data_IF_710173049109
#
_entry.id   IF_710173049109
#
_cell.length_a   1.000
_cell.length_b   1.000
_cell.length_c   1.000
_cell.angle_alpha   90.00
_cell.angle_beta   90.00
_cell.angle_gamma   90.00
#
_symmetry.space_group_name_H-M   'P 1'
#
loop_
_entity.id
_entity.type
_entity.pdbx_description
1 polymer ?
#
# COMPACT_ATOMS: atom_id res chain seq x y z
N UNK A 1 11.27 -8.61 1.83
CA UNK A 1 10.84 -7.97 2.66
C UNK A 1 10.40 -7.11 2.24
N UNK A 2 8.83 -6.48 2.49
CA UNK A 2 8.12 -5.18 2.11
C UNK A 2 7.74 -4.40 2.95
N UNK A 3 8.63 -3.28 2.26
CA UNK A 3 8.16 -1.83 3.32
C UNK A 3 7.38 -0.73 2.75
N UNK A 4 6.36 -0.36 3.29
CA UNK A 4 5.47 0.36 3.06
C UNK A 4 5.42 1.74 3.73
N UNK A 5 5.62 2.96 2.76
CA UNK A 5 5.63 4.23 3.59
C UNK A 5 4.21 4.64 3.40
N UNK A 6 3.55 5.13 4.28
CA UNK A 6 3.02 6.35 4.13
C UNK A 6 3.00 7.72 4.30
N UNK A 7 2.61 8.45 3.31
CA UNK A 7 2.74 10.50 3.04
C UNK A 7 1.29 10.73 3.58
N UNK A 8 1.67 10.85 5.09
CA UNK A 8 0.46 11.91 5.80
C UNK A 8 0.80 13.36 6.34
N UNK A 9 -0.45 13.97 6.19
CA UNK A 9 -0.34 15.90 5.91
C UNK A 9 -0.76 15.69 8.08
N UNK A 10 -0.35 16.90 8.51
CA UNK A 10 -0.64 17.03 9.72
C UNK A 10 -1.75 17.09 10.53
N UNK A 11 -3.14 16.72 9.27
CA UNK A 11 -4.80 16.82 9.75
C UNK A 11 -4.88 15.42 9.93
N UNK A 12 -3.71 14.11 9.86
CA UNK A 12 -4.13 12.75 9.24
C UNK A 12 -4.58 12.13 8.40
N UNK A 13 -4.68 13.14 7.50
CA UNK A 13 -5.04 12.67 6.18
C UNK A 13 -3.84 11.99 5.38
N UNK A 14 -4.33 10.80 4.68
CA UNK A 14 -3.12 10.15 3.56
C UNK A 14 -3.18 10.54 2.30
N UNK A 15 -1.99 11.18 1.85
CA UNK A 15 -1.58 11.62 0.61
C UNK A 15 -0.87 10.67 -0.26
N UNK A 16 -0.35 9.59 -0.17
CA UNK A 16 0.29 8.56 -0.88
C UNK A 16 1.21 7.50 0.19
N UNK A 17 1.80 6.54 -1.11
CA UNK A 17 2.38 5.45 -0.23
C UNK A 17 3.75 5.44 -1.60
N UNK A 18 4.16 4.67 -1.01
CA UNK A 18 5.42 4.12 -1.77
C UNK A 18 5.82 3.13 -0.91
N UNK A 19 5.63 1.74 -1.95
CA UNK A 19 5.74 0.26 -1.43
C UNK A 19 7.43 -0.34 -2.25
N UNK A 20 8.02 -0.88 -1.72
CA UNK A 20 9.39 -1.11 -1.99
C UNK A 20 9.39 -2.50 -1.97
N UNK A 21 10.31 -3.47 -2.42
CA UNK A 21 10.09 -4.91 -2.63
C UNK A 21 9.02 -5.50 -2.78
N UNK A 22 9.58 -6.95 -2.90
CA UNK A 22 8.36 -8.00 -2.49
C UNK A 22 9.27 -9.25 -2.32
N UNK A 23 8.38 -9.93 -1.24
CA UNK A 23 8.75 -11.38 -0.84
C UNK A 23 8.64 -12.24 -1.71
N UNK A 24 8.68 -12.41 -2.97
CA UNK A 24 7.91 -12.82 -3.88
C UNK A 24 8.83 -14.33 -4.14
N UNK A 25 10.12 -14.35 -3.69
CA UNK A 25 11.14 -15.67 -4.02
C UNK A 25 11.29 -16.63 -3.20
N UNK A 26 10.90 -17.67 -3.87
CA UNK A 26 11.21 -18.78 -3.17
C UNK A 26 10.67 -19.10 -1.48
N UNK A 27 9.84 -18.62 -1.09
CA UNK A 27 9.90 -18.91 0.75
C UNK A 27 8.61 -19.64 0.60
N UNK A 28 8.34 -20.58 1.09
CA UNK A 28 6.66 -20.86 1.32
C UNK A 28 6.14 -19.72 2.48
N UNK A 29 4.86 -19.60 2.46
CA UNK A 29 4.13 -18.77 2.94
C UNK A 29 4.63 -17.15 3.00
N UNK A 30 5.47 -16.58 2.91
CA UNK A 30 6.10 -15.19 1.97
C UNK A 30 5.58 -15.04 0.76
N UNK A 31 5.35 -15.95 0.02
CA UNK A 31 4.63 -15.40 -1.63
C UNK A 31 3.69 -15.51 -0.87
N UNK A 32 2.31 -15.98 -0.45
CA UNK A 32 1.25 -15.71 0.11
C UNK A 32 0.86 -13.95 0.70
N UNK A 33 1.93 -13.83 1.45
CA UNK A 33 1.91 -12.32 2.21
C UNK A 33 2.19 -11.61 1.03
N UNK A 34 2.67 -11.53 0.30
CA UNK A 34 3.35 -10.77 -0.44
C UNK A 34 2.32 -10.47 -1.67
N UNK A 35 1.54 -11.71 -2.04
CA UNK A 35 0.51 -11.65 -2.87
C UNK A 35 -1.17 -11.37 -2.13
N UNK A 36 -0.69 -10.86 -0.81
CA UNK A 36 -1.93 -10.66 -0.13
C UNK A 36 -1.33 -9.19 -0.41
N UNK A 37 -0.33 -8.46 -0.21
CA UNK A 37 -0.23 -6.95 -0.16
C UNK A 37 0.22 -6.31 -1.40
N UNK A 38 0.27 -6.88 -2.66
CA UNK A 38 0.17 -6.66 -3.86
C UNK A 38 -1.19 -6.38 -4.16
N UNK A 39 -2.26 -7.41 -3.79
CA UNK A 39 -3.04 -7.12 -4.15
C UNK A 39 -4.36 -6.05 -3.42
N UNK A 40 -3.86 -6.01 -2.05
CA UNK A 40 -4.67 -5.03 -1.59
C UNK A 40 -3.83 -3.46 -2.57
N UNK A 41 -2.70 -3.31 -2.53
CA UNK A 41 -1.78 -1.96 -3.07
C UNK A 41 -2.88 -1.86 -4.39
N UNK A 42 -2.78 -2.48 -5.18
CA UNK A 42 -3.17 -2.78 -6.69
C UNK A 42 -5.23 -2.45 -6.54
N UNK A 43 -5.59 -3.31 -6.25
CA UNK A 43 -6.70 -3.33 -5.64
C UNK A 43 -7.09 -1.65 -5.29
N UNK A 44 -6.43 -1.00 -4.12
CA UNK A 44 -6.77 0.60 -3.98
C UNK A 44 -6.58 1.34 -4.91
N UNK A 45 -5.63 1.75 -5.16
CA UNK A 45 -5.20 2.31 -6.76
C UNK A 45 -6.34 2.41 -7.75
N UNK A 46 -6.86 0.88 -7.97
CA UNK A 46 -7.68 1.03 -9.43
C UNK A 46 -8.91 1.46 -8.23
N UNK A 47 -9.21 1.43 -6.98
CA UNK A 47 -10.47 2.14 -6.49
C UNK A 47 -10.16 3.48 -6.37
N UNK A 48 -9.34 3.85 -5.92
CA UNK A 48 -9.58 5.79 -6.25
C UNK A 48 -9.66 5.96 -7.34
N UNK A 49 -8.92 5.38 -8.14
CA UNK A 49 -8.87 5.39 -10.15
C UNK A 49 -10.50 5.48 -10.48
N UNK A 50 -11.40 4.33 -9.92
CA UNK A 50 -12.31 4.05 -10.65
C UNK A 50 -13.84 4.46 -10.20
N UNK A 51 -13.57 4.47 -9.03
CA UNK A 51 -14.91 4.38 -8.02
C UNK A 51 -14.68 6.25 -7.17
N UNK A 52 -13.81 6.85 -7.59
CA UNK A 52 -13.72 8.29 -6.52
C UNK A 52 -13.17 9.54 -8.19
N UNK A 53 -14.12 10.79 -8.21
CA UNK A 53 -13.50 12.10 -9.20
C UNK A 53 -12.38 12.59 -8.29
N UNK A 54 -11.47 11.67 -7.86
CA UNK A 54 -10.51 12.59 -7.08
C UNK A 54 -9.44 12.23 -7.76
N UNK A 55 -8.29 12.80 -8.30
CA UNK A 55 -7.37 12.49 -9.13
C UNK A 55 -5.86 12.38 -8.20
N UNK A 56 -5.28 10.86 -9.02
CA UNK A 56 -3.96 10.61 -8.08
C UNK A 56 -3.22 9.97 -9.62
N UNK A 57 -1.94 9.95 -9.00
CA UNK A 57 -0.80 9.62 -9.80
C UNK A 57 -0.15 8.14 -9.49
N UNK A 58 0.17 7.39 -10.03
CA UNK A 58 0.84 6.52 -9.97
C UNK A 58 2.15 6.05 -10.57
N UNK A 59 3.05 5.06 -9.99
CA UNK A 59 4.35 4.59 -10.80
C UNK A 59 4.54 3.19 -10.59
N UNK A 60 4.59 2.42 -11.39
CA UNK A 60 4.96 0.60 -11.20
C UNK A 60 6.24 0.20 -11.93
N UNK A 61 7.31 -0.35 -11.07
CA UNK A 61 7.93 -0.76 -11.20
C UNK A 61 8.50 -1.83 -10.99
N UNK A 62 8.32 -3.03 -12.03
CA UNK A 62 7.73 -4.71 -11.59
C UNK A 62 9.66 -4.68 -11.41
N UNK A 63 10.46 -4.55 -12.21
CA UNK A 63 12.07 -4.60 -11.90
C UNK A 63 12.44 -4.23 -10.76
N UNK A 64 11.99 -3.62 -10.20
CA UNK A 64 12.43 -3.07 -8.92
C UNK A 64 11.65 -3.30 -7.79
N UNK A 65 9.99 -3.83 -7.88
CA UNK A 65 9.24 -4.78 -7.05
C UNK A 65 8.90 -3.03 -6.47
N UNK A 66 8.67 -1.58 -7.24
CA UNK A 66 8.03 -0.43 -6.10
C UNK A 66 6.42 -0.11 -6.59
N UNK A 67 5.67 0.19 -6.06
CA UNK A 67 5.01 0.92 -6.37
C UNK A 67 5.13 2.36 -5.72
N UNK A 68 4.86 3.77 -6.51
CA UNK A 68 4.74 4.69 -6.00
C UNK A 68 3.59 5.66 -6.39
N UNK A 69 2.49 5.70 -5.30
CA UNK A 69 1.43 6.47 -5.52
C UNK A 69 1.14 7.81 -4.65
N UNK A 70 0.48 8.60 -5.11
CA UNK A 70 0.18 10.30 -4.68
C UNK A 70 -1.30 10.59 -5.27
N UNK A 71 -1.78 10.87 -4.04
CA UNK A 71 -2.89 12.01 -4.38
C UNK A 71 -2.62 13.27 -4.79
N UNK A 72 -2.98 13.57 -5.80
CA UNK A 72 -3.16 14.99 -6.17
C UNK A 72 -4.59 16.14 -6.34
N UNK A 73 -5.69 15.48 -5.60
CA UNK A 73 -6.58 15.81 -4.82
C UNK A 73 -7.16 14.74 -4.28
N UNK A 74 -7.48 15.43 -2.76
CA UNK A 74 -7.88 14.72 -1.47
C UNK A 74 -9.05 14.82 -1.02
N UNK A 75 -9.78 13.88 -1.11
CA UNK A 75 -11.38 13.83 -0.91
C UNK A 75 -11.86 12.78 0.57
N UNK A 76 -12.81 12.57 0.88
CA UNK A 76 -13.37 11.74 1.35
C UNK A 76 -13.57 10.35 1.08
N UNK A 77 -13.39 10.08 -0.45
CA UNK A 77 -13.35 8.40 -0.65
C UNK A 77 -12.16 7.75 -1.10
N UNK A 78 -11.07 9.06 -1.31
CA UNK A 78 -9.79 8.28 -1.03
C UNK A 78 -9.29 8.17 0.30
N UNK A 79 -9.65 9.23 1.19
CA UNK A 79 -9.24 8.72 2.09
C UNK A 79 -9.94 7.32 3.21
N UNK A 80 -11.03 7.50 3.19
CA UNK A 80 -11.53 6.17 3.27
C UNK A 80 -11.02 4.84 2.93
N UNK A 81 -10.61 4.52 1.13
CA UNK A 81 -9.88 3.40 0.69
C UNK A 81 -8.59 3.78 1.28
N UNK A 82 -7.87 4.58 1.24
CA UNK A 82 -6.52 5.05 1.85
C UNK A 82 -6.35 4.15 3.54
N UNK A 83 -6.99 5.12 4.26
CA UNK A 83 -7.40 4.07 5.38
C UNK A 83 -7.74 2.74 6.09
N UNK A 84 -8.15 2.04 4.81
CA UNK A 84 -9.33 0.64 4.49
C UNK A 84 -7.90 -0.43 3.91
N UNK A 85 -6.78 0.40 3.40
CA UNK A 85 -5.73 -0.68 2.66
C UNK A 85 -4.38 -0.06 3.95
N UNK A 86 -4.76 0.49 4.93
CA UNK A 86 -3.28 0.64 6.10
C UNK A 86 -3.96 -0.32 7.31
N UNK A 87 -5.33 -0.28 6.89
CA UNK A 87 -6.11 -0.98 8.25
C UNK A 87 -5.85 -2.91 7.60
N UNK A 88 -5.66 -2.83 6.58
CA UNK A 88 -5.55 -4.61 5.85
C UNK A 88 -4.18 -4.52 6.21
N UNK A 89 -3.41 -3.97 5.60
CA UNK A 89 -1.80 -4.27 5.69
C UNK A 89 -1.36 -4.27 7.22
N UNK A 90 -1.69 -3.70 8.47
CA UNK A 90 -1.71 -3.69 9.59
C UNK A 90 -1.89 -5.34 10.43
N UNK A 91 -3.30 -5.94 9.50
CA UNK A 91 -4.32 -6.89 9.67
C UNK A 91 -2.73 -7.84 9.19
N UNK A 92 -2.32 -8.24 8.00
CA UNK A 92 -1.50 -8.75 7.28
C UNK A 92 -0.55 -9.30 7.85
N UNK A 93 0.20 -7.70 8.69
CA UNK A 93 1.46 -7.69 9.42
C UNK A 93 1.52 -8.25 10.79
N UNK A 94 0.92 -8.18 11.21
CA UNK A 94 -0.15 -9.13 12.70
C UNK A 94 -0.33 -10.54 12.60
N UNK A 95 -0.54 -10.52 11.54
CA UNK A 95 -1.09 -12.28 11.24
C UNK A 95 0.28 -13.19 10.67
N UNK A 96 1.34 -12.31 10.71
CA UNK A 96 2.33 -12.97 9.81
C UNK A 96 3.54 -12.09 10.89
N UNK A 97 3.53 -12.60 12.02
CA UNK A 97 4.63 -11.76 13.08
C UNK A 97 6.26 -12.63 12.94
N UNK A 98 7.47 -11.99 12.56
CA UNK A 98 8.39 -12.80 12.86
C UNK A 98 8.77 -12.79 11.38
N UNK A 99 8.13 -12.54 10.34
CA UNK A 99 8.66 -12.74 8.89
C UNK A 99 9.57 -11.21 8.55
N UNK A 100 9.14 -10.26 9.29
CA UNK A 100 9.25 -8.85 8.71
C UNK A 100 9.31 -8.46 7.46
N UNK A 101 8.18 -9.02 6.88
CA UNK A 101 7.40 -8.62 5.49
C UNK A 101 7.02 -7.46 5.62
N UNK A 102 6.32 -6.95 6.10
CA UNK A 102 5.75 -5.73 6.18
C UNK A 102 6.43 -4.78 7.17
N UNK A 103 6.82 -3.76 6.49
CA UNK A 103 6.92 -2.17 7.63
C UNK A 103 6.02 -1.01 7.40
N UNK A 104 5.44 -0.91 8.09
CA UNK A 104 4.87 0.27 7.76
C UNK A 104 4.90 1.39 8.68
N UNK A 105 5.41 2.82 7.81
CA UNK A 105 5.86 4.15 8.39
C UNK A 105 5.21 5.20 7.87
N UNK A 106 4.64 6.22 9.08
CA UNK A 106 3.88 7.43 8.54
C UNK A 106 4.77 8.49 8.56
N UNK A 107 4.47 9.21 7.68
CA UNK A 107 5.99 10.58 7.60
C UNK A 107 4.79 12.14 7.35
#
# INVERSE_FOLDING_TARGET
MTNITFYVKSDKSIIGFKSKGHAGFGVRGTDVVCASVSILLINTVNSIEKLTSEECSYKINDRRATIDFQMDTVGDGSQLLLQSLKMGLEGIADGYPGNGTINIEEV
#
